data_IF_671951844918
#
_entry.id   IF_671951844918
#
_cell.length_a   1.000
_cell.length_b   1.000
_cell.length_c   1.000
_cell.angle_alpha   90.00
_cell.angle_beta   90.00
_cell.angle_gamma   90.00
#
_symmetry.space_group_name_H-M   'P 1'
#
loop_
_entity.id
_entity.type
_entity.pdbx_description
1 polymer ?
#
# COMPACT_ATOMS: atom_id res chain seq x y z
N UNK A 1 -11.25 -3.20 14.12
CA UNK A 1 -10.61 -4.95 14.58
C UNK A 1 -10.45 -6.19 13.54
N UNK A 2 -9.73 -7.01 13.49
CA UNK A 2 -9.48 -8.31 12.47
C UNK A 2 -9.09 -7.65 11.00
N UNK A 3 -8.62 -5.99 11.57
CA UNK A 3 -7.66 -5.92 9.52
C UNK A 3 -6.27 -6.59 9.42
N UNK A 4 -5.96 -7.48 8.52
CA UNK A 4 -4.44 -7.97 7.99
C UNK A 4 -3.50 -6.90 8.33
N UNK A 5 -2.70 -6.97 8.92
CA UNK A 5 -0.98 -6.35 9.50
C UNK A 5 -0.41 -7.19 8.43
N UNK A 6 0.55 -6.24 7.36
CA UNK A 6 1.41 -6.99 7.21
C UNK A 6 2.70 -5.95 6.89
N UNK A 7 4.08 -6.56 6.28
CA UNK A 7 5.24 -5.48 6.53
C UNK A 7 5.03 -4.27 5.31
N UNK A 8 5.61 -3.11 5.26
CA UNK A 8 6.34 -2.01 4.41
C UNK A 8 7.74 -1.65 4.54
N UNK A 9 8.77 -2.85 4.88
CA UNK A 9 9.93 -2.63 5.06
C UNK A 9 10.02 -1.82 6.65
N UNK A 10 11.25 -2.49 7.29
CA UNK A 10 12.05 -1.78 8.79
C UNK A 10 12.53 -0.42 8.56
N UNK A 11 13.29 -0.85 7.31
CA UNK A 11 14.22 0.60 7.29
C UNK A 11 13.39 1.74 6.16
N UNK A 12 12.39 1.44 5.21
CA UNK A 12 11.49 2.04 4.41
C UNK A 12 12.75 2.25 2.88
N UNK A 13 13.27 1.03 2.47
CA UNK A 13 14.62 1.48 1.33
C UNK A 13 13.74 1.47 0.27
N UNK A 14 14.58 2.14 -0.15
CA UNK A 14 14.53 2.08 -1.93
C UNK A 14 14.99 0.96 -2.61
N UNK A 15 14.14 -0.09 -3.17
CA UNK A 15 15.08 -1.13 -3.46
C UNK A 15 15.86 -1.06 -4.86
N UNK A 16 15.08 -0.25 -5.37
CA UNK A 16 14.82 -0.51 -7.43
C UNK A 16 15.53 1.19 -7.99
N UNK A 17 16.00 0.99 -8.71
CA UNK A 17 16.25 2.40 -9.17
C UNK A 17 15.01 3.03 -9.54
N UNK A 18 15.29 4.54 -9.35
CA UNK A 18 13.83 4.89 -10.17
C UNK A 18 14.29 5.51 -11.70
N UNK A 19 15.17 5.28 -12.11
CA UNK A 19 15.67 5.64 -13.90
C UNK A 19 15.47 4.33 -14.54
N UNK A 20 16.29 3.30 -13.84
CA UNK A 20 16.39 2.13 -14.58
C UNK A 20 16.15 1.43 -13.02
N UNK A 21 14.84 1.05 -13.38
CA UNK A 21 13.86 -0.09 -12.90
C UNK A 21 14.67 -1.65 -12.42
N UNK A 22 15.23 -2.29 -13.76
CA UNK A 22 16.01 -3.44 -13.02
C UNK A 22 17.57 -3.20 -12.50
N UNK A 23 17.76 -2.23 -12.12
CA UNK A 23 18.93 -2.00 -11.63
C UNK A 23 18.63 -1.78 -9.74
N UNK A 24 18.86 -2.78 -9.09
CA UNK A 24 18.56 -3.26 -7.81
C UNK A 24 19.74 -2.38 -7.25
N UNK A 25 19.21 -1.71 -5.78
CA UNK A 25 20.44 -0.73 -5.21
C UNK A 25 20.48 -1.25 -3.90
N UNK A 26 20.15 -2.36 -3.47
CA UNK A 26 20.33 -3.33 -1.85
C UNK A 26 20.41 -4.23 -2.69
N UNK A 27 21.25 -5.20 -1.23
CA UNK A 27 21.74 -6.49 -1.85
C UNK A 27 20.54 -7.22 -1.10
N UNK A 28 20.82 -8.41 -1.64
CA UNK A 28 20.03 -9.49 -1.26
C UNK A 28 19.34 -9.88 0.86
N UNK A 29 20.99 -9.95 1.25
CA UNK A 29 20.91 -9.96 2.74
C UNK A 29 20.28 -8.35 3.67
N UNK A 30 20.71 -7.62 3.00
CA UNK A 30 19.80 -5.98 3.26
C UNK A 30 18.04 -6.55 3.01
N UNK A 31 17.75 -6.96 2.27
CA UNK A 31 16.42 -7.08 1.32
C UNK A 31 15.88 -8.06 2.33
N UNK A 32 16.25 -8.86 3.09
CA UNK A 32 15.81 -10.56 4.04
C UNK A 32 15.85 -9.53 5.88
N UNK A 33 17.16 -9.30 5.78
CA UNK A 33 17.15 -8.73 7.02
C UNK A 33 16.33 -7.46 7.44
N UNK A 34 15.65 -6.78 6.07
CA UNK A 34 14.72 -5.69 6.41
C UNK A 34 13.71 -5.94 6.67
N UNK A 35 12.95 -6.90 5.79
CA UNK A 35 11.69 -7.59 5.77
C UNK A 35 11.49 -8.47 7.27
N UNK A 36 12.65 -9.08 7.47
CA UNK A 36 12.46 -10.02 9.24
C UNK A 36 12.28 -9.47 10.08
N UNK A 37 12.99 -8.28 9.95
CA UNK A 37 12.76 -6.96 10.95
C UNK A 37 11.69 -6.51 11.58
N UNK A 38 10.96 -6.94 10.77
CA UNK A 38 9.73 -5.79 10.76
C UNK A 38 8.85 -7.25 11.25
N UNK A 39 8.67 -8.27 10.74
CA UNK A 39 8.05 -9.61 11.23
C UNK A 39 8.63 -9.63 12.83
N UNK A 40 9.92 -9.81 13.25
CA UNK A 40 10.01 -9.70 14.62
C UNK A 40 9.32 -8.76 15.25
N UNK A 41 9.59 -7.10 15.11
CA UNK A 41 9.17 -6.23 15.50
C UNK A 41 6.98 -6.75 15.95
N UNK A 42 6.66 -7.16 14.74
CA UNK A 42 5.34 -7.45 14.89
C UNK A 42 4.93 -8.55 15.51
N UNK A 43 6.29 -9.61 15.45
CA UNK A 43 6.03 -10.84 16.37
C UNK A 43 5.86 -10.35 18.41
N UNK A 44 6.78 -9.41 18.98
CA UNK A 44 7.13 -8.31 20.12
C UNK A 44 5.94 -7.97 20.43
N UNK A 45 4.62 -7.68 19.64
CA UNK A 45 3.67 -7.24 20.03
C UNK A 45 2.26 -7.78 20.02
N UNK A 46 2.91 -8.98 19.84
CA UNK A 46 1.87 -10.55 19.44
C UNK A 46 1.01 -10.40 18.44
N UNK A 47 1.44 -10.04 17.08
CA UNK A 47 1.15 -9.77 15.95
C UNK A 47 1.98 -11.22 15.22
N UNK A 48 1.02 -12.00 15.38
CA UNK A 48 1.73 -13.58 14.19
C UNK A 48 0.73 -13.52 13.38
N UNK A 49 1.43 -13.43 11.99
CA UNK A 49 0.82 -13.09 10.78
C UNK A 49 0.95 -14.54 9.88
N UNK A 50 -0.13 -14.94 10.00
CA UNK A 50 -0.06 -16.52 9.77
C UNK A 50 0.19 -16.64 7.51
N UNK A 51 0.33 -17.93 7.60
CA UNK A 51 0.51 -17.87 5.61
C UNK A 51 -1.10 -17.94 5.14
N UNK A 52 -0.91 -17.65 3.84
CA UNK A 52 -0.05 -16.53 3.05
C UNK A 52 0.41 -14.92 3.91
N UNK A 53 1.83 -14.68 3.60
CA UNK A 53 2.31 -13.65 3.91
C UNK A 53 2.40 -12.61 2.71
N UNK A 54 1.98 -11.83 3.06
CA UNK A 54 1.88 -11.03 1.64
C UNK A 54 2.99 -9.51 2.34
N UNK A 55 3.52 -8.62 1.38
CA UNK A 55 4.82 -7.67 1.29
C UNK A 55 4.00 -6.74 0.65
N UNK A 56 3.88 -5.24 1.16
CA UNK A 56 4.10 -4.40 -0.21
C UNK A 56 5.20 -3.48 0.20
N UNK A 57 6.38 -3.11 -1.14
CA UNK A 57 7.62 -2.98 -0.89
C UNK A 57 7.51 -1.23 -0.71
N UNK A 58 8.24 -0.50 -0.45
CA UNK A 58 8.18 0.85 0.08
C UNK A 58 8.49 1.93 -1.51
N UNK A 59 7.46 2.60 -1.37
CA UNK A 59 7.21 3.73 -2.69
C UNK A 59 6.62 2.81 -3.51
N UNK A 60 6.08 1.57 -3.41
CA UNK A 60 5.25 0.74 -4.52
C UNK A 60 6.39 0.01 -5.79
N UNK A 61 7.52 0.44 -5.56
CA UNK A 61 8.51 0.25 -5.86
C UNK A 61 9.09 -0.73 -6.24
N UNK A 62 9.69 -2.00 -6.94
CA UNK A 62 10.32 -2.86 -7.00
C UNK A 62 10.89 -3.74 -8.27
N UNK A 63 11.32 -4.39 -8.45
CA UNK A 63 11.74 -5.18 -9.27
C UNK A 63 12.12 -6.48 -9.64
N UNK A 64 12.39 -7.22 -10.13
CA UNK A 64 12.19 -9.15 -10.59
C UNK A 64 12.91 -9.41 -9.51
N UNK A 65 14.18 -9.02 -9.30
CA UNK A 65 15.35 -9.59 -8.24
C UNK A 65 14.36 -9.15 -6.85
N UNK A 66 13.24 -8.46 -6.62
CA UNK A 66 13.30 -8.21 -5.18
C UNK A 66 11.94 -8.93 -5.29
N UNK A 67 11.10 -8.87 -6.39
CA UNK A 67 9.87 -10.26 -6.10
C UNK A 67 10.58 -12.05 -6.42
N UNK A 68 11.75 -11.82 -6.89
CA UNK A 68 12.07 -13.44 -6.84
C UNK A 68 12.58 -13.75 -5.10
N UNK A 69 13.38 -12.80 -4.30
CA UNK A 69 12.97 -12.94 -2.84
C UNK A 69 12.62 -13.16 -2.34
N UNK A 70 11.29 -11.78 -2.22
CA UNK A 70 10.10 -12.28 -1.65
C UNK A 70 9.59 -13.64 -1.47
N UNK A 71 9.64 -14.12 -2.65
CA UNK A 71 8.34 -15.57 -3.33
C UNK A 71 9.56 -16.78 -2.36
N UNK A 72 11.13 -16.47 -2.53
CA UNK A 72 11.82 -17.80 -1.60
C UNK A 72 11.62 -17.51 0.11
N UNK A 73 11.25 -15.93 0.51
CA UNK A 73 10.64 -16.32 1.63
C UNK A 73 9.42 -16.60 1.98
N UNK A 74 8.89 -17.46 1.49
CA UNK A 74 7.31 -17.60 0.84
C UNK A 74 6.41 -16.46 1.52
N UNK A 75 6.96 -15.19 1.47
CA UNK A 75 6.04 -13.76 1.04
C UNK A 75 5.70 -13.31 -0.15
N UNK A 76 4.13 -13.05 -0.42
CA UNK A 76 3.77 -12.62 -1.86
C UNK A 76 3.97 -11.29 -1.53
N UNK A 77 4.24 -10.56 -2.67
CA UNK A 77 4.42 -8.82 -2.96
C UNK A 77 2.79 -8.82 -3.81
N UNK A 78 2.39 -7.80 -2.82
CA UNK A 78 1.00 -6.87 -3.00
C UNK A 78 1.63 -5.39 -3.77
N UNK A 79 0.53 -4.81 -4.37
CA UNK A 79 1.14 -3.53 -4.78
C UNK A 79 -0.42 -2.63 -4.85
N UNK A 80 -0.88 -1.94 -5.06
CA UNK A 80 -2.18 -0.78 -5.20
C UNK A 80 -2.37 -1.05 -6.61
N UNK A 81 -3.95 -0.89 -7.16
CA UNK A 81 -4.42 -0.59 -8.14
C UNK A 81 -4.22 0.60 -8.46
N UNK A 82 -3.87 0.92 -9.79
CA UNK A 82 -3.38 2.56 -10.52
C UNK A 82 -4.76 3.03 -10.83
N UNK A 83 -4.76 4.11 -11.24
CA UNK A 83 -6.06 5.18 -11.44
C UNK A 83 -6.76 5.44 -10.28
N UNK A 84 -6.71 4.71 -9.21
CA UNK A 84 -7.90 5.82 -8.39
C UNK A 84 -7.01 7.00 -8.01
N UNK A 85 -6.10 7.24 -7.92
CA UNK A 85 -5.29 8.15 -6.92
C UNK A 85 -5.29 8.01 -5.65
N UNK A 86 -5.77 7.05 -5.15
CA UNK A 86 -5.59 7.16 -3.68
C UNK A 86 -4.32 7.37 -2.86
N UNK A 87 -3.41 6.94 -3.68
CA UNK A 87 -2.26 6.81 -2.99
C UNK A 87 -1.27 8.10 -3.56
N UNK A 88 -2.10 9.81 -3.96
CA UNK A 88 -1.53 11.08 -3.58
C UNK A 88 -1.84 11.43 -2.75
N UNK A 89 -2.01 10.77 -1.56
CA UNK A 89 -2.83 11.19 -0.18
C UNK A 89 -1.63 11.57 0.54
N UNK A 90 -0.64 11.26 0.74
CA UNK A 90 0.37 11.75 1.31
C UNK A 90 0.96 13.08 0.93
N UNK A 91 0.97 13.50 -0.53
CA UNK A 91 1.57 15.13 -0.87
C UNK A 91 1.18 16.01 -0.16
N UNK A 92 1.72 17.19 -0.07
CA UNK A 92 1.26 18.08 0.72
C UNK A 92 1.58 18.94 -0.53
N UNK A 93 0.37 20.87 -0.16
CA UNK A 93 0.46 21.65 -1.14
C UNK A 93 1.29 22.21 -1.55
N UNK A 94 2.58 22.02 -1.30
CA UNK A 94 4.14 22.81 -2.08
C UNK A 94 4.41 21.70 -2.87
N UNK A 95 3.40 20.59 -2.80
CA UNK A 95 4.49 19.36 -3.86
C UNK A 95 3.82 19.52 -5.29
N UNK A 96 4.33 19.62 -6.31
CA UNK A 96 3.50 19.42 -7.90
C UNK A 96 2.91 18.37 -7.83
N UNK A 97 2.12 17.40 -7.43
CA UNK A 97 2.02 16.62 -7.77
C UNK A 97 0.81 16.39 -6.73
N UNK A 98 0.62 17.39 -5.58
CA UNK A 98 -0.96 17.44 -4.61
C UNK A 98 -1.78 17.66 -5.58
N UNK A 99 -3.00 16.84 -4.54
CA UNK A 99 -4.30 16.52 -4.69
C UNK A 99 -5.08 16.46 -3.63
N UNK A 100 -5.72 17.33 -3.63
CA UNK A 100 -6.73 17.74 -2.46
C UNK A 100 -7.22 16.79 -2.26
N UNK A 101 -8.09 16.28 -0.54
CA UNK A 101 -8.92 14.98 -0.52
C UNK A 101 -10.00 14.62 -0.83
N UNK A 102 -11.02 15.78 -1.48
CA UNK A 102 -11.66 15.98 -2.47
C UNK A 102 -11.54 15.59 -3.83
N UNK A 103 -10.49 16.10 -4.08
CA UNK A 103 -10.12 15.70 -5.75
C UNK A 103 -9.49 13.92 -5.51
N UNK A 104 -9.23 13.59 -4.72
CA UNK A 104 -9.18 12.17 -4.62
C UNK A 104 -10.25 11.36 -3.89
N UNK A 105 -10.82 12.01 -3.51
CA UNK A 105 -12.32 10.89 -3.17
C UNK A 105 -13.11 11.16 -5.14
N UNK A 106 -13.12 12.45 -5.50
CA UNK A 106 -14.02 12.22 -6.74
C UNK A 106 -13.27 11.42 -7.37
N UNK A 107 -11.79 11.34 -7.64
CA UNK A 107 -11.41 10.52 -8.69
C UNK A 107 -11.46 8.96 -8.56
N UNK A 108 -11.53 8.47 -6.86
CA UNK A 108 -12.17 7.17 -6.69
C UNK A 108 -13.23 6.78 -7.30
N UNK A 109 -14.37 8.05 -7.29
CA UNK A 109 -15.84 7.22 -7.55
C UNK A 109 -15.35 7.94 -9.47
N UNK A 110 -15.13 8.58 -9.77
CA UNK A 110 -14.69 8.67 -11.10
C UNK A 110 -14.43 7.27 -12.12
N UNK A 111 -13.25 6.53 -11.12
CA UNK A 111 -12.68 5.89 -11.70
C UNK A 111 -13.67 4.63 -11.93
N UNK A 112 -14.40 4.29 -10.53
CA UNK A 112 -15.72 2.90 -10.03
C UNK A 112 -17.11 3.65 -11.02
N UNK A 113 -17.18 4.76 -11.73
CA UNK A 113 -18.24 4.65 -12.59
C UNK A 113 -17.55 4.04 -14.18
N UNK A 114 -16.31 4.67 -14.42
CA UNK A 114 -15.65 4.09 -15.66
C UNK A 114 -15.50 2.53 -15.45
N UNK A 115 -14.45 1.73 -14.72
CA UNK A 115 -14.02 0.91 -14.81
C UNK A 115 -14.37 -0.04 -13.41
N UNK A 116 -15.34 0.23 -12.94
CA UNK A 116 -15.59 -0.36 -11.56
C UNK A 116 -14.53 -0.85 -10.20
N UNK A 117 -14.79 -1.28 -9.54
CA UNK A 117 -13.76 -1.04 -8.29
C UNK A 117 -13.61 -2.67 -7.98
N UNK A 118 -14.42 -3.80 -8.52
CA UNK A 118 -14.35 -5.33 -8.27
C UNK A 118 -12.65 -5.44 -8.15
N UNK A 119 -11.73 -5.80 -7.46
CA UNK A 119 -10.83 -6.45 -7.11
C UNK A 119 -9.87 -4.91 -7.19
N UNK A 120 -10.29 -3.66 -6.97
CA UNK A 120 -9.28 -2.89 -6.83
C UNK A 120 -8.47 -2.69 -5.66
N UNK A 121 -7.24 -2.83 -5.32
CA UNK A 121 -6.61 -2.20 -3.92
C UNK A 121 -6.05 -0.84 -4.10
N UNK A 122 -6.99 -0.37 -3.06
CA UNK A 122 -6.48 1.45 -2.75
C UNK A 122 -5.51 1.44 -1.68
N UNK A 123 -4.30 2.66 -2.06
CA UNK A 123 -3.49 2.92 -1.13
C UNK A 123 -3.46 4.05 -0.38
N UNK A 124 -3.51 4.19 0.63
CA UNK A 124 -3.92 5.65 1.67
C UNK A 124 -3.13 5.34 2.89
N UNK A 125 -2.34 6.63 3.66
CA UNK A 125 -1.57 6.67 4.64
C UNK A 125 -2.23 7.14 5.58
N UNK A 126 -1.85 6.46 7.15
CA UNK A 126 -2.90 6.82 7.79
C UNK A 126 -1.35 7.72 9.10
N UNK A 127 -0.24 8.80 8.23
CA UNK A 127 0.25 8.87 8.80
C UNK A 127 1.20 10.54 7.69
N UNK A 128 0.12 10.87 7.02
CA UNK A 128 0.84 11.95 6.11
C UNK A 128 1.42 13.32 7.21
N UNK A 129 2.21 14.08 6.37
CA UNK A 129 3.07 15.55 6.42
C UNK A 129 2.21 15.90 7.61
N UNK A 130 2.60 17.05 8.62
CA UNK A 130 1.68 17.82 9.11
C UNK A 130 1.55 18.78 8.39
N UNK A 131 1.81 19.61 7.31
CA UNK A 131 1.68 20.58 6.33
C UNK A 131 0.18 19.91 5.44
N UNK A 132 0.12 18.77 5.28
CA UNK A 132 -1.11 17.83 4.74
C UNK A 132 -2.09 18.39 5.76
N UNK A 133 -3.08 19.35 5.70
CA UNK A 133 -4.03 19.31 6.83
C UNK A 133 -5.44 18.86 6.13
N UNK A 134 -5.47 18.62 5.21
CA UNK A 134 -6.29 18.31 4.37
C UNK A 134 -6.31 16.65 4.34
N UNK A 135 -6.28 16.04 5.73
CA UNK A 135 -6.15 14.26 5.68
C UNK A 135 -7.26 13.68 4.60
N UNK A 136 -6.75 12.46 4.10
CA UNK A 136 -7.90 11.98 3.55
C UNK A 136 -9.03 11.07 4.05
N UNK A 137 -7.79 10.36 5.43
CA UNK A 137 -8.41 9.77 6.27
C UNK A 137 -10.11 10.42 6.86
N UNK A 138 -9.68 11.28 7.20
CA UNK A 138 -11.34 12.21 7.57
C UNK A 138 -12.13 11.86 6.91
N UNK A 139 -12.06 11.43 5.22
CA UNK A 139 -13.25 11.28 4.49
C UNK A 139 -13.54 9.97 4.61
N UNK A 140 -12.63 8.89 5.22
CA UNK A 140 -12.94 7.44 4.99
C UNK A 140 -14.41 7.03 5.35
N UNK A 141 -14.78 7.65 6.06
CA UNK A 141 -16.24 7.47 6.64
C UNK A 141 -17.44 6.99 5.50
N UNK A 142 -16.87 8.33 5.16
CA UNK A 142 -17.90 8.75 3.95
C UNK A 142 -17.93 8.09 2.65
N UNK A 143 -16.06 7.83 2.45
CA UNK A 143 -16.19 6.64 1.23
C UNK A 143 -16.58 5.61 1.56
N UNK A 144 -16.49 4.73 2.35
CA UNK A 144 -16.95 3.67 3.09
C UNK A 144 -18.63 3.69 2.68
N UNK A 145 -18.95 4.50 3.30
CA UNK A 145 -20.63 4.46 2.83
C UNK A 145 -20.97 4.76 1.82
N UNK A 146 -20.41 5.75 0.98
CA UNK A 146 -20.67 5.53 -0.46
C UNK A 146 -20.62 4.37 -1.40
N UNK A 147 -19.31 4.02 -1.22
CA UNK A 147 -18.73 2.73 -1.82
C UNK A 147 -20.04 1.81 -1.82
N UNK A 148 -20.30 1.17 -0.42
CA UNK A 148 -21.11 0.12 0.48
C UNK A 148 -22.92 0.41 -0.26
N UNK A 149 -23.19 1.58 -0.69
CA UNK A 149 -24.20 1.92 -0.78
C UNK A 149 -24.53 1.95 -2.43
N UNK A 150 -23.53 1.58 -3.13
CA UNK A 150 -23.12 1.23 -4.66
C UNK A 150 -22.85 -0.50 -4.43
N UNK A 151 -23.08 -0.96 -3.70
CA UNK A 151 -22.77 -2.29 -3.83
C UNK A 151 -21.17 -3.22 -3.65
N UNK A 152 -20.68 -2.25 -2.83
CA UNK A 152 -18.74 -2.68 -2.87
C UNK A 152 -19.05 -3.67 -1.67
N UNK A 153 -18.15 -4.46 -1.20
CA UNK A 153 -17.59 -4.85 -0.18
C UNK A 153 -16.08 -4.88 0.50
N UNK A 154 -15.82 -4.55 1.07
CA UNK A 154 -14.35 -4.19 1.48
C UNK A 154 -13.89 -5.49 2.27
N UNK A 155 -12.89 -6.19 1.71
CA UNK A 155 -12.50 -7.59 1.76
C UNK A 155 -11.07 -7.35 2.84
N UNK A 156 -10.32 -8.07 3.01
CA UNK A 156 -8.80 -7.88 3.20
C UNK A 156 -8.22 -8.93 1.95
N UNK A 157 -6.84 -8.50 2.31
CA UNK A 157 -5.80 -8.79 1.29
C UNK A 157 -5.70 -10.04 1.28
N UNK A 158 -5.87 -10.58 2.05
CA UNK A 158 -5.51 -12.49 2.00
C UNK A 158 -6.76 -13.13 2.12
N UNK A 159 -8.28 -11.84 1.98
CA UNK A 159 -9.25 -12.83 1.15
C UNK A 159 -9.50 -12.24 -0.21
N UNK A 160 -8.80 -11.37 -0.68
CA UNK A 160 -8.95 -10.79 -2.24
C UNK A 160 -8.08 -11.54 -3.15
N UNK A 161 -7.21 -12.35 -2.68
CA UNK A 161 -6.22 -13.07 -3.23
C UNK A 161 -5.79 -14.57 -2.99
N UNK A 162 -7.13 -15.25 -2.81
CA UNK A 162 -7.41 -16.51 -2.39
C UNK A 162 -7.55 -17.31 -3.67
#
# INVERSE_FOLDING_TARGET
KGHYMGPHSDKHLLYADWTKRDSTLVTKDEFVADVENNYIAMNKVGLNIEMPKYYMPPYEWYNQEVSNWAKELDVQIVNFTPGTTSNADYTTPAMSNYRSSEQIYNAILSFEEKEGLNGVIMLIHIGTHPDRTDKLYNKLDNLIKELKSRGYDFVRIDELLK
#
